data_IF_052465187546
#
_entry.id   IF_052465187546
#
_cell.length_a   1.000
_cell.length_b   1.000
_cell.length_c   1.000
_cell.angle_alpha   90.00
_cell.angle_beta   90.00
_cell.angle_gamma   90.00
#
_symmetry.space_group_name_H-M   'P 1'
#
loop_
_entity.id
_entity.type
_entity.pdbx_description
1 polymer ?
#
# COMPACT_ATOMS: atom_id res chain seq x y z
N UNK A 1 83.26 -6.07 57.23
CA UNK A 1 83.86 -5.70 56.19
C UNK A 1 83.08 -5.41 54.89
N UNK A 2 83.14 -4.58 54.24
CA UNK A 2 82.46 -4.78 52.63
C UNK A 2 83.65 -5.68 51.28
N UNK A 3 82.21 -5.65 51.08
CA UNK A 3 82.76 -5.80 49.33
C UNK A 3 82.39 -7.35 48.81
N UNK A 4 81.47 -7.50 47.85
CA UNK A 4 82.21 -8.52 46.51
C UNK A 4 80.90 -8.92 46.07
N UNK A 5 80.01 -8.19 45.06
CA UNK A 5 79.69 -9.47 44.22
C UNK A 5 78.36 -10.76 44.44
N UNK A 6 76.66 -10.24 43.86
CA UNK A 6 77.10 -11.49 43.06
C UNK A 6 75.44 -11.17 42.27
N UNK A 7 74.79 -10.69 41.22
CA UNK A 7 73.71 -10.62 40.39
C UNK A 7 73.39 -12.43 39.80
N UNK A 8 71.98 -12.42 39.99
CA UNK A 8 70.78 -13.28 39.33
C UNK A 8 70.92 -14.62 39.39
N UNK A 9 69.61 -15.31 39.76
CA UNK A 9 68.93 -16.27 39.44
C UNK A 9 68.95 -17.21 40.39
N UNK A 10 67.94 -17.32 40.65
CA UNK A 10 67.24 -18.93 41.38
C UNK A 10 66.08 -19.02 40.70
N UNK A 11 65.86 -20.05 40.11
CA UNK A 11 64.74 -21.03 40.99
C UNK A 11 63.63 -21.78 40.07
N UNK A 12 63.13 -22.71 39.55
CA UNK A 12 63.05 -24.08 39.87
C UNK A 12 62.97 -25.05 39.25
N UNK A 13 63.32 -26.44 39.33
CA UNK A 13 62.86 -27.50 38.69
C UNK A 13 61.54 -27.77 38.87
N UNK A 14 60.80 -28.87 37.57
CA UNK A 14 59.79 -29.53 38.11
C UNK A 14 58.30 -29.75 36.81
N UNK A 15 58.57 -30.36 36.44
CA UNK A 15 58.21 -31.85 35.45
C UNK A 15 56.39 -31.69 35.40
N UNK A 16 55.98 -32.38 34.52
CA UNK A 16 55.14 -32.75 33.55
C UNK A 16 53.93 -33.17 34.58
N UNK A 17 52.84 -33.39 34.57
CA UNK A 17 51.74 -33.89 34.29
C UNK A 17 50.07 -33.41 34.66
N UNK A 18 49.13 -33.00 33.84
CA UNK A 18 47.90 -33.54 33.70
C UNK A 18 46.73 -33.09 34.78
N UNK A 19 45.86 -32.26 34.45
CA UNK A 19 44.70 -32.31 35.21
C UNK A 19 43.51 -31.82 34.57
N UNK A 20 42.74 -32.22 33.55
CA UNK A 20 41.08 -31.49 33.50
C UNK A 20 40.21 -31.18 34.43
N UNK A 21 40.33 -29.50 34.77
CA UNK A 21 39.55 -29.11 35.88
C UNK A 21 38.25 -28.11 34.61
N UNK A 22 37.00 -28.77 34.77
CA UNK A 22 36.02 -28.08 34.74
C UNK A 22 35.92 -26.49 34.47
N UNK A 23 35.50 -26.01 33.21
CA UNK A 23 34.42 -25.38 33.02
C UNK A 23 34.38 -24.08 34.10
N UNK A 24 34.70 -22.04 33.35
CA UNK A 24 33.96 -21.27 33.26
C UNK A 24 32.90 -21.14 32.26
N UNK A 25 31.71 -20.52 31.90
CA UNK A 25 31.03 -20.53 30.50
C UNK A 25 30.81 -18.87 30.38
N UNK A 26 31.78 -18.08 31.09
CA UNK A 26 31.49 -16.83 30.69
C UNK A 26 32.53 -16.15 29.36
N UNK A 27 32.51 -15.96 28.27
CA UNK A 27 33.05 -15.84 27.35
C UNK A 27 32.82 -16.07 26.24
N UNK A 28 31.71 -16.20 25.69
CA UNK A 28 30.55 -16.78 23.87
C UNK A 28 30.89 -15.05 23.62
N UNK A 29 31.87 -14.52 22.88
CA UNK A 29 32.00 -13.56 21.98
C UNK A 29 31.20 -13.83 20.86
N UNK A 30 29.83 -13.63 21.01
CA UNK A 30 28.70 -13.03 20.10
C UNK A 30 29.74 -12.76 18.52
N UNK A 31 30.51 -13.17 17.88
CA UNK A 31 30.39 -12.63 16.73
C UNK A 31 29.71 -13.07 15.15
N UNK A 32 28.27 -11.89 15.87
CA UNK A 32 27.59 -11.88 14.41
C UNK A 32 28.35 -11.38 13.22
N UNK A 33 28.67 -12.16 12.45
CA UNK A 33 29.32 -11.89 11.44
C UNK A 33 28.32 -11.97 10.31
N UNK A 34 27.68 -10.52 10.37
CA UNK A 34 26.77 -9.90 9.67
C UNK A 34 27.13 -9.79 8.54
N UNK A 35 27.60 -10.56 7.31
CA UNK A 35 28.09 -10.30 6.14
C UNK A 35 27.51 -9.47 5.35
N UNK A 36 27.35 -8.14 5.34
CA UNK A 36 26.76 -7.26 4.86
C UNK A 36 27.40 -7.69 2.80
N UNK A 37 25.97 -8.16 1.89
CA UNK A 37 26.40 -8.71 1.20
C UNK A 37 26.31 -7.12 0.27
N UNK A 38 27.33 -6.82 -0.42
CA UNK A 38 27.71 -5.68 -1.39
C UNK A 38 26.27 -5.77 -2.46
N UNK A 39 25.82 -5.49 -3.14
CA UNK A 39 25.11 -6.00 -4.31
C UNK A 39 25.96 -5.67 -5.45
N UNK A 40 25.85 -6.35 -6.30
CA UNK A 40 26.68 -6.50 -7.90
C UNK A 40 26.03 -5.12 -8.60
N UNK A 41 26.92 -5.08 -9.29
CA UNK A 41 26.30 -3.85 -10.51
C UNK A 41 25.25 -4.17 -11.65
N UNK A 42 25.46 -4.86 -11.90
CA UNK A 42 23.97 -5.59 -12.85
C UNK A 42 22.93 -5.82 -12.06
N UNK A 43 22.63 -5.86 -9.94
CA UNK A 43 21.70 -6.13 -9.55
C UNK A 43 21.37 -4.65 -9.17
N UNK A 44 22.10 -3.47 -9.03
CA UNK A 44 21.82 -2.31 -9.15
C UNK A 44 21.43 -1.36 -9.77
N UNK A 45 21.87 -1.83 -11.57
CA UNK A 45 21.29 -1.79 -12.50
C UNK A 45 19.70 -2.16 -13.29
N UNK A 46 19.45 -3.32 -12.17
CA UNK A 46 18.06 -4.04 -12.69
C UNK A 46 16.81 -3.37 -11.92
N UNK A 47 17.84 -2.97 -10.32
CA UNK A 47 16.70 -2.42 -9.30
C UNK A 47 16.08 -0.88 -9.97
N UNK A 48 17.14 -0.13 -10.63
CA UNK A 48 16.96 1.21 -11.19
C UNK A 48 16.46 0.85 -12.55
N UNK A 49 16.15 -0.14 -13.20
CA UNK A 49 15.81 -0.12 -14.52
C UNK A 49 14.19 -0.19 -14.26
N UNK A 50 13.91 -1.40 -13.49
CA UNK A 50 12.92 -1.77 -12.94
C UNK A 50 12.12 -0.19 -12.15
N UNK A 51 12.67 0.15 -11.42
CA UNK A 51 11.95 1.34 -10.59
C UNK A 51 11.62 2.37 -11.51
N UNK A 52 12.25 2.47 -12.65
CA UNK A 52 12.38 3.69 -14.01
C UNK A 52 10.93 3.38 -14.61
N UNK A 53 10.77 1.87 -15.20
CA UNK A 53 9.44 1.24 -15.74
C UNK A 53 8.35 1.43 -14.32
N UNK A 54 8.34 1.31 -13.16
CA UNK A 54 7.34 1.18 -12.33
C UNK A 54 7.11 3.01 -11.81
N UNK A 55 7.80 3.87 -12.39
CA UNK A 55 7.54 5.33 -12.31
C UNK A 55 7.05 5.64 -13.43
N UNK A 56 7.62 5.44 -14.64
CA UNK A 56 6.48 5.83 -16.45
C UNK A 56 5.13 5.09 -16.15
N UNK A 57 4.85 4.05 -15.69
CA UNK A 57 3.71 2.79 -15.63
C UNK A 57 2.59 3.75 -14.64
N UNK A 58 3.15 4.36 -13.56
CA UNK A 58 2.83 5.26 -12.40
C UNK A 58 2.21 6.80 -13.37
N UNK A 59 3.24 7.31 -14.14
CA UNK A 59 2.81 8.88 -14.76
C UNK A 59 2.19 8.43 -15.56
N UNK A 60 1.71 7.37 -16.78
CA UNK A 60 1.13 7.18 -18.14
C UNK A 60 -0.30 7.03 -16.83
N UNK A 61 -0.64 6.35 -16.20
CA UNK A 61 -1.76 6.03 -15.35
C UNK A 61 -2.47 6.98 -15.02
N UNK A 62 -1.44 7.84 -14.34
CA UNK A 62 -2.11 9.51 -14.33
C UNK A 62 -2.48 10.35 -15.07
N UNK A 63 -1.58 10.43 -15.99
CA UNK A 63 -2.25 10.89 -17.77
C UNK A 63 -3.12 10.33 -18.41
N UNK A 64 -3.17 9.12 -17.77
CA UNK A 64 -4.67 8.55 -18.30
C UNK A 64 -5.77 9.00 -17.62
N UNK A 65 -5.60 9.13 -15.82
CA UNK A 65 -7.27 9.58 -15.48
C UNK A 65 -6.97 10.68 -16.29
N UNK A 66 -6.06 11.94 -16.44
CA UNK A 66 -6.53 12.79 -16.74
C UNK A 66 -7.43 13.16 -17.97
N UNK A 67 -6.61 12.31 -18.85
CA UNK A 67 -7.80 12.08 -20.60
C UNK A 67 -9.15 11.59 -19.96
N UNK A 68 -9.66 11.01 -18.56
CA UNK A 68 -10.50 10.51 -18.99
C UNK A 68 -10.73 8.78 -19.12
N UNK A 69 -9.35 7.94 -19.44
CA UNK A 69 -8.93 6.79 -19.89
C UNK A 69 -8.97 6.13 -18.70
N UNK A 70 -10.06 5.96 -17.93
CA UNK A 70 -10.06 5.16 -16.84
C UNK A 70 -9.73 3.55 -16.88
N UNK A 71 -10.26 2.98 -17.95
CA UNK A 71 -9.68 1.19 -18.46
C UNK A 71 -8.34 1.34 -18.97
N UNK A 72 -7.00 2.37 -19.50
CA UNK A 72 -5.83 2.23 -19.43
C UNK A 72 -5.33 2.78 -18.64
N UNK A 73 -6.24 3.60 -17.25
CA UNK A 73 -5.07 3.80 -16.17
C UNK A 73 -4.94 2.32 -14.78
N UNK A 74 -6.47 1.67 -15.35
CA UNK A 74 -6.38 0.71 -14.79
C UNK A 74 -5.06 -0.66 -14.64
N UNK A 75 -4.99 -0.29 -16.35
CA UNK A 75 -4.06 -1.35 -16.85
C UNK A 75 -2.74 -0.83 -16.44
N UNK A 76 -2.40 0.43 -16.68
CA UNK A 76 -0.99 0.86 -15.95
C UNK A 76 -0.65 0.39 -14.96
N UNK A 77 -1.63 1.50 -13.94
CA UNK A 77 -1.42 0.79 -12.45
C UNK A 77 -1.32 -0.28 -12.21
N UNK A 78 -1.93 -1.34 -12.69
CA UNK A 78 -1.52 -2.91 -12.52
C UNK A 78 -0.47 -3.25 -12.90
N UNK A 79 0.21 -3.05 -14.19
CA UNK A 79 1.49 -3.12 -14.46
C UNK A 79 2.43 -2.92 -13.81
N UNK A 80 2.31 -1.79 -13.11
CA UNK A 80 3.18 -1.28 -12.30
C UNK A 80 3.16 -1.78 -10.48
N UNK A 81 1.97 -2.55 -10.31
CA UNK A 81 1.72 -3.08 -9.30
C UNK A 81 2.62 -4.29 -9.45
N UNK A 82 2.69 -5.18 -10.29
CA UNK A 82 3.01 -6.38 -11.06
C UNK A 82 4.60 -6.10 -10.77
N UNK A 83 5.38 -5.53 -10.64
CA UNK A 83 7.28 -5.20 -10.81
C UNK A 83 7.53 -5.40 -9.28
N UNK A 84 6.27 -6.26 -8.06
CA UNK A 84 6.52 -5.81 -6.99
C UNK A 84 7.21 -5.14 -6.28
N UNK A 85 6.69 -4.07 -5.71
CA UNK A 85 6.72 -2.81 -5.15
C UNK A 85 7.18 -3.10 -4.11
N UNK A 86 7.27 -1.67 -3.02
CA UNK A 86 7.45 -1.82 -1.64
C UNK A 86 6.17 -1.43 -1.39
N UNK A 87 5.81 -1.79 0.38
CA UNK A 87 4.15 -1.46 0.61
C UNK A 87 3.85 -0.07 0.32
N UNK A 88 5.23 1.26 0.63
CA UNK A 88 4.43 2.32 0.57
C UNK A 88 3.83 2.87 -0.90
N UNK A 89 4.63 2.22 -1.75
CA UNK A 89 5.06 2.20 -3.03
C UNK A 89 3.13 1.76 -3.75
N UNK A 90 3.43 0.69 -3.52
CA UNK A 90 2.01 0.39 -3.65
C UNK A 90 0.63 0.31 -3.33
N UNK A 91 1.00 0.93 -1.89
CA UNK A 91 -0.26 1.64 -1.32
C UNK A 91 -0.77 2.57 -2.26
N UNK A 92 0.06 3.37 -2.61
CA UNK A 92 -0.18 4.83 -3.31
C UNK A 92 -0.88 4.38 -5.02
N UNK A 93 0.31 3.10 -5.28
CA UNK A 93 -0.77 2.54 -6.99
C UNK A 93 -2.27 2.04 -6.54
N UNK A 94 -2.38 1.28 -5.46
CA UNK A 94 -3.78 0.67 -4.91
C UNK A 94 -4.66 2.32 -5.08
N UNK A 95 -4.63 3.05 -4.37
CA UNK A 95 -5.36 4.52 -4.02
C UNK A 95 -5.71 5.05 -5.66
N UNK A 96 -4.47 5.28 -6.61
CA UNK A 96 -4.86 5.89 -7.76
C UNK A 96 -5.60 4.63 -8.35
N UNK A 97 -5.49 3.58 -8.15
CA UNK A 97 -6.31 2.44 -9.53
C UNK A 97 -7.91 2.21 -8.61
N UNK A 98 -8.28 2.59 -7.34
CA UNK A 98 -8.75 2.60 -6.71
C UNK A 98 -9.82 3.78 -7.34
N UNK A 99 -9.21 5.27 -8.00
CA UNK A 99 -9.72 6.49 -8.11
C UNK A 99 -10.31 5.98 -9.86
N UNK A 100 -9.37 5.18 -10.78
CA UNK A 100 -10.04 4.80 -11.71
C UNK A 100 -10.84 3.70 -11.68
N UNK A 101 -11.10 3.13 -10.95
CA UNK A 101 -12.45 2.03 -10.76
C UNK A 101 -13.65 2.92 -10.36
N UNK A 102 -13.49 3.88 -9.27
CA UNK A 102 -14.35 4.69 -8.50
C UNK A 102 -15.05 5.55 -10.26
N UNK A 103 -14.40 5.82 -11.49
CA UNK A 103 -14.84 6.93 -12.51
C UNK A 103 -15.21 5.63 -13.03
N UNK A 104 -15.36 4.46 -13.35
CA UNK A 104 -15.78 3.68 -13.86
C UNK A 104 -16.70 3.39 -13.56
N UNK A 105 -17.31 3.15 -12.15
CA UNK A 105 -18.66 3.18 -11.77
C UNK A 105 -18.36 1.69 -10.72
N UNK A 106 -16.93 1.31 -11.00
CA UNK A 106 -16.67 -0.23 -10.19
C UNK A 106 -16.41 -0.38 -8.73
N UNK A 107 -17.47 0.15 -8.22
CA UNK A 107 -17.16 0.58 -6.54
C UNK A 107 -17.00 -0.48 -5.68
N UNK A 108 -17.03 -1.92 -5.38
CA UNK A 108 -16.98 -3.13 -5.03
C UNK A 108 -15.22 -3.07 -5.55
N UNK A 109 -14.46 -2.91 -6.51
CA UNK A 109 -12.95 -3.06 -6.79
C UNK A 109 -12.29 -1.50 -6.32
N UNK A 110 -12.84 -0.33 -6.50
CA UNK A 110 -12.91 0.83 -5.72
C UNK A 110 -12.48 1.11 -4.53
N UNK A 111 -13.34 -0.03 -3.38
CA UNK A 111 -13.37 -0.19 -1.98
C UNK A 111 -12.17 -1.78 -1.30
N UNK A 112 -12.57 -2.27 -2.67
CA UNK A 112 -11.08 -3.15 -2.31
C UNK A 112 -9.79 -2.47 -2.40
N UNK A 113 -9.34 -2.20 -3.25
CA UNK A 113 -8.02 -1.31 -3.70
C UNK A 113 -7.71 0.11 -2.70
N UNK A 114 -8.86 0.54 -1.99
CA UNK A 114 -8.84 1.25 -1.04
C UNK A 114 -8.28 0.52 0.51
N UNK A 115 -8.59 -0.36 0.55
CA UNK A 115 -8.33 -1.63 1.57
C UNK A 115 -6.84 -1.96 2.07
N UNK A 116 -6.14 -2.42 0.55
CA UNK A 116 -5.34 -3.18 0.09
C UNK A 116 -4.67 -1.57 0.68
N UNK A 117 -4.86 -0.60 0.01
CA UNK A 117 -4.09 0.99 0.14
C UNK A 117 -3.61 1.29 1.89
N UNK A 118 -5.02 1.25 2.32
CA UNK A 118 -4.61 1.58 3.56
C UNK A 118 -4.32 0.11 4.67
N UNK A 119 -4.15 -1.00 4.30
CA UNK A 119 -3.26 -1.90 5.00
C UNK A 119 -2.15 -1.84 4.87
N UNK A 120 -1.44 -1.51 3.67
CA UNK A 120 0.03 -1.25 3.22
C UNK A 120 1.09 0.30 4.07
N UNK A 121 -0.57 0.93 4.38
CA UNK A 121 0.46 2.23 4.71
C UNK A 121 -1.49 2.74 5.43
N UNK A 122 -1.00 3.09 6.80
CA UNK A 122 -2.03 3.50 7.44
C UNK A 122 -2.14 5.02 7.39
N UNK A 123 -1.00 5.68 7.46
CA UNK A 123 -0.36 7.00 7.61
C UNK A 123 -0.93 7.28 5.98
N UNK A 124 -1.72 6.67 4.99
CA UNK A 124 -1.31 7.44 3.91
C UNK A 124 -3.04 7.94 3.81
N UNK A 125 -3.30 8.83 4.57
CA UNK A 125 -4.66 9.73 4.36
C UNK A 125 -5.88 9.44 3.20
N UNK A 126 -5.18 9.63 2.08
CA UNK A 126 -5.81 9.65 0.77
C UNK A 126 -6.48 8.38 0.25
N UNK A 127 -6.20 7.43 1.26
CA UNK A 127 -6.69 5.98 1.00
C UNK A 127 -8.12 6.21 1.84
N UNK A 128 -7.56 6.29 2.99
CA UNK A 128 -8.82 6.47 4.33
C UNK A 128 -10.08 7.50 4.04
N UNK A 129 -9.36 8.95 3.16
CA UNK A 129 -10.32 9.68 2.58
C UNK A 129 -11.21 9.16 1.66
N UNK A 130 -10.79 8.44 0.74
CA UNK A 130 -11.63 7.76 -1.01
C UNK A 130 -12.26 6.32 -0.30
N UNK A 131 -12.00 5.72 0.81
CA UNK A 131 -12.53 4.76 1.58
C UNK A 131 -14.17 5.51 1.59
N UNK A 132 -13.65 6.38 2.87
CA UNK A 132 -15.48 6.65 3.20
C UNK A 132 -16.12 7.46 2.30
N UNK A 133 -15.93 8.51 1.10
CA UNK A 133 -16.64 8.48 0.40
C UNK A 133 -17.00 7.46 -0.47
N UNK A 134 -16.37 6.43 -0.62
CA UNK A 134 -17.10 5.03 -1.27
C UNK A 134 -17.97 4.54 -0.54
N UNK A 135 -17.78 4.96 0.84
CA UNK A 135 -18.75 4.20 1.87
C UNK A 135 -19.76 5.12 2.18
N UNK A 136 -20.05 6.19 1.95
CA UNK A 136 -20.94 7.17 1.55
C UNK A 136 -22.14 7.08 0.47
N UNK A 137 -21.46 6.52 -0.08
CA UNK A 137 -21.91 6.71 -1.84
C UNK A 137 -22.54 5.40 -2.50
N UNK A 138 -21.93 3.99 -0.87
CA UNK A 138 -22.74 3.10 -0.39
C UNK A 138 -23.90 3.10 0.72
N UNK A 139 -24.00 4.34 1.17
CA UNK A 139 -25.41 4.41 2.00
C UNK A 139 -24.42 4.02 3.54
N UNK A 140 -23.46 3.73 3.39
CA UNK A 140 -22.45 3.30 5.07
C UNK A 140 -21.70 4.32 5.53
N UNK A 141 -22.51 5.15 6.00
CA UNK A 141 -21.95 6.30 6.76
C UNK A 141 -21.44 5.82 8.43
N UNK A 142 -21.69 4.61 8.87
CA UNK A 142 -21.27 4.39 10.62
C UNK A 142 -20.02 4.12 9.94
N UNK A 143 -20.00 3.12 8.78
CA UNK A 143 -18.24 2.54 8.58
C UNK A 143 -17.68 3.14 8.03
N UNK A 144 -17.63 4.52 7.14
CA UNK A 144 -17.19 5.92 6.51
C UNK A 144 -16.91 6.67 8.02
N UNK A 145 -17.44 6.99 8.92
CA UNK A 145 -17.11 7.91 10.54
C UNK A 145 -16.27 7.11 10.83
N UNK A 146 -16.23 5.14 11.18
CA UNK A 146 -15.26 4.31 11.84
C UNK A 146 -14.18 4.47 10.90
N UNK A 147 -13.89 4.42 9.67
CA UNK A 147 -12.82 4.86 9.23
C UNK A 147 -12.18 6.07 9.53
N UNK A 148 -12.79 7.10 9.23
CA UNK A 148 -12.12 8.50 9.42
C UNK A 148 -12.01 8.83 11.40
N UNK A 149 -12.83 8.39 12.27
CA UNK A 149 -12.18 8.63 13.28
C UNK A 149 -11.22 7.63 13.38
N UNK A 150 -10.99 6.73 13.08
CA UNK A 150 -9.74 5.87 13.57
C UNK A 150 -8.04 6.35 13.09
N UNK A 151 -8.52 7.21 12.05
CA UNK A 151 -6.95 8.44 11.47
C UNK A 151 -7.06 9.83 12.59
N UNK A 152 -8.68 9.84 13.27
CA UNK A 152 -7.92 11.03 13.95
C UNK A 152 -7.81 10.48 15.20
N UNK A 153 -8.09 9.24 16.06
CA UNK A 153 -7.74 8.93 17.32
C UNK A 153 -6.17 8.26 17.33
N UNK A 154 -6.18 7.82 16.15
CA UNK A 154 -4.22 7.17 16.12
C UNK A 154 -3.48 8.09 16.01
N UNK A 155 -2.21 7.87 16.85
CA UNK A 155 -1.59 9.23 16.96
C UNK A 155 0.05 8.99 16.19
N UNK A 156 -0.19 7.89 15.51
CA UNK A 156 0.76 7.61 14.16
C UNK A 156 -0.11 8.19 13.04
N UNK A 157 -1.32 8.02 12.79
CA UNK A 157 -2.14 8.63 11.62
C UNK A 157 -1.97 10.19 11.83
N UNK A 158 -2.48 10.33 12.61
CA UNK A 158 -2.90 11.77 12.80
C UNK A 158 -1.39 12.80 12.64
N UNK A 159 -0.39 12.43 13.39
CA UNK A 159 0.87 12.77 13.34
C UNK A 159 1.24 13.29 12.10
N UNK A 160 0.89 12.13 10.99
CA UNK A 160 1.49 11.90 9.86
C UNK A 160 0.61 12.76 9.17
N UNK A 161 -0.55 13.45 9.58
CA UNK A 161 -1.29 14.21 8.52
C UNK A 161 -0.56 15.95 8.16
N UNK A 162 -0.56 16.47 6.79
CA UNK A 162 -1.07 17.13 6.72
C UNK A 162 -1.60 18.25 7.42
N UNK A 163 -1.80 19.98 7.65
CA UNK A 163 -2.76 20.75 8.33
C UNK A 163 -4.02 20.07 7.11
N UNK A 164 -3.47 20.55 5.97
CA UNK A 164 -4.56 20.54 4.91
C UNK A 164 -5.74 19.16 5.09
N UNK A 165 -4.48 18.12 5.07
CA UNK A 165 -5.48 16.62 5.49
C UNK A 165 -6.12 17.01 6.56
N UNK A 166 -5.68 17.39 7.93
CA UNK A 166 -6.34 17.57 8.75
C UNK A 166 -7.54 18.20 9.06
N UNK A 167 -7.33 19.33 8.28
CA UNK A 167 -8.65 20.41 7.70
C UNK A 167 -9.82 19.02 6.90
N UNK A 168 -9.70 18.99 5.89
CA UNK A 168 -10.08 17.87 5.34
C UNK A 168 -10.89 16.72 5.86
N UNK A 169 -10.04 16.23 7.22
CA UNK A 169 -10.18 15.07 8.01
C UNK A 169 -11.82 15.80 8.56
N UNK A 170 -11.77 16.20 9.17
CA UNK A 170 -12.19 17.55 10.34
C UNK A 170 -14.15 17.74 9.19
N UNK A 171 -13.86 18.79 8.11
CA UNK A 171 -14.81 18.45 7.10
C UNK A 171 -15.64 17.28 7.12
N UNK A 172 -14.85 16.03 6.42
CA UNK A 172 -15.18 14.79 6.01
C UNK A 172 -16.67 14.36 6.98
N UNK A 173 -16.18 14.69 8.47
CA UNK A 173 -16.50 13.56 9.76
C UNK A 173 -18.10 14.45 9.85
N UNK A 174 -17.99 15.59 9.71
CA UNK A 174 -18.87 16.67 9.71
C UNK A 174 -19.82 16.65 8.95
N UNK A 175 -19.26 16.41 7.82
CA UNK A 175 -20.08 16.36 6.44
C UNK A 175 -21.05 14.58 6.47
N UNK A 176 -20.56 13.49 7.23
CA UNK A 176 -21.48 12.37 6.69
C UNK A 176 -21.97 12.24 8.04
N UNK A 177 -21.60 12.84 9.10
CA UNK A 177 -22.60 13.01 10.27
C UNK A 177 -23.74 13.67 10.15
N UNK A 178 -23.76 14.80 9.41
CA UNK A 178 -25.16 15.60 9.00
C UNK A 178 -25.68 14.55 7.85
N UNK A 179 -25.09 13.63 7.31
CA UNK A 179 -25.67 13.01 6.44
C UNK A 179 -26.70 11.63 7.26
N UNK A 180 -25.97 10.91 8.32
CA UNK A 180 -26.53 9.50 8.75
C UNK A 180 -27.76 9.53 8.99
N UNK A 181 -28.61 10.56 9.46
CA UNK A 181 -30.08 10.01 9.40
C UNK A 181 -30.74 10.09 8.44
N UNK A 182 -29.92 10.77 7.01
CA UNK A 182 -31.03 10.82 5.60
C UNK A 182 -30.54 9.33 5.07
N UNK A 183 -29.78 9.06 5.56
CA UNK A 183 -29.39 7.48 4.46
C UNK A 183 -29.02 6.28 5.31
N UNK A 184 -30.10 5.73 5.67
CA UNK A 184 -30.37 4.29 6.52
C UNK A 184 -30.16 2.96 5.78
N UNK A 185 -30.08 2.79 4.63
CA UNK A 185 -30.51 1.72 4.12
C UNK A 185 -29.36 1.59 3.08
N UNK A 186 -28.39 0.78 3.40
CA UNK A 186 -26.71 0.31 2.38
C UNK A 186 -27.45 -0.07 1.11
N UNK A 187 -26.53 0.34 -0.32
CA UNK A 187 -26.77 0.01 -1.89
C UNK A 187 -26.08 -1.22 -1.68
N UNK A 188 -26.66 -2.10 -1.30
CA UNK A 188 -26.64 -3.76 -1.45
C UNK A 188 -26.02 -3.60 -3.24
N UNK A 189 -27.28 -2.94 -3.76
CA UNK A 189 -26.90 -3.64 -5.61
C UNK A 189 -25.63 -2.82 -6.12
N UNK A 190 -25.49 -1.96 -5.79
CA UNK A 190 -24.09 -1.08 -5.87
C UNK A 190 -22.95 -1.45 -5.52
N UNK A 191 -23.30 -2.27 -4.60
CA UNK A 191 -21.84 -3.37 -3.68
C UNK A 191 -21.45 -4.09 -4.63
N UNK A 192 -22.25 -4.93 -5.41
CA UNK A 192 -22.41 -6.48 -6.10
C UNK A 192 -22.37 -5.96 -7.63
N UNK A 193 -22.46 -4.53 -7.99
CA UNK A 193 -22.48 -4.24 -9.43
C UNK A 193 -23.80 -5.12 -10.41
N UNK A 194 -25.12 -5.00 -9.74
CA UNK A 194 -25.92 -5.57 -9.78
C UNK A 194 -27.04 -4.82 -10.18
N UNK A 195 -27.85 -5.14 -11.28
CA UNK A 195 -29.06 -3.94 -11.40
C UNK A 195 -30.39 -4.26 -10.01
N UNK A 196 -31.44 -3.33 -10.00
CA UNK A 196 -32.44 -3.73 -9.16
C UNK A 196 -33.47 -4.61 -9.38
N UNK A 197 -33.66 -5.26 -10.92
CA UNK A 197 -34.15 -5.91 -11.86
C UNK A 197 -33.24 -7.47 -11.84
N UNK A 198 -32.67 -7.61 -11.18
CA UNK A 198 -31.52 -8.96 -11.09
C UNK A 198 -32.10 -10.29 -10.13
N UNK A 199 -31.47 -11.17 -11.16
CA UNK A 199 -31.95 -12.95 -11.23
C UNK A 199 -31.31 -12.83 -9.63
N UNK A 200 -31.81 -14.01 -8.71
CA UNK A 200 -30.84 -15.00 -7.96
C UNK A 200 -29.47 -15.40 -8.64
N UNK A 201 -29.58 -15.95 -9.79
CA UNK A 201 -28.25 -16.39 -10.27
C UNK A 201 -27.35 -15.41 -10.54
N UNK A 202 -27.33 -13.95 -10.97
CA UNK A 202 -27.22 -12.48 -11.24
C UNK A 202 -26.50 -12.74 -9.94
N UNK A 203 -27.01 -12.46 -8.74
CA UNK A 203 -26.62 -11.77 -7.42
C UNK A 203 -25.47 -13.39 -7.42
N UNK A 204 -25.91 -14.73 -7.31
CA UNK A 204 -24.99 -15.46 -6.75
C UNK A 204 -23.90 -15.59 -7.31
N UNK A 205 -23.84 -14.96 -8.74
CA UNK A 205 -22.92 -15.22 -10.05
C UNK A 205 -21.73 -13.84 -9.23
N UNK A 206 -22.06 -12.68 -9.20
CA UNK A 206 -21.79 -11.36 -8.67
C UNK A 206 -20.80 -11.87 -7.53
N UNK A 207 -21.48 -12.30 -6.40
CA UNK A 207 -20.65 -12.63 -5.26
C UNK A 207 -19.80 -13.38 -5.20
N UNK A 208 -19.91 -14.76 -6.06
CA UNK A 208 -18.77 -15.67 -6.36
C UNK A 208 -17.40 -15.09 -7.23
N UNK A 209 -17.81 -14.16 -7.92
CA UNK A 209 -16.74 -13.52 -9.12
C UNK A 209 -15.67 -12.44 -7.80
N UNK A 210 -16.58 -11.62 -7.03
CA UNK A 210 -15.87 -11.04 -5.97
C UNK A 210 -15.41 -11.80 -4.81
N UNK A 211 -15.81 -12.60 -4.41
CA UNK A 211 -15.33 -13.63 -3.08
C UNK A 211 -14.04 -14.55 -3.67
N UNK A 212 -14.19 -14.89 -4.75
CA UNK A 212 -12.82 -15.14 -5.58
C UNK A 212 -11.82 -14.88 -5.22
N UNK A 213 -12.13 -13.39 -5.74
CA UNK A 213 -10.54 -12.62 -5.67
C UNK A 213 -10.66 -11.69 -4.45
N UNK A 214 -11.26 -12.17 -3.26
CA UNK A 214 -10.96 -10.65 -2.37
C UNK A 214 -10.96 -12.01 -1.50
N UNK A 215 -10.93 -13.18 -1.23
CA UNK A 215 -11.06 -14.03 0.03
C UNK A 215 -9.99 -13.82 0.88
N UNK A 216 -9.76 -13.36 2.25
CA UNK A 216 -8.73 -13.35 2.97
C UNK A 216 -7.49 -14.24 2.89
N UNK A 217 -8.17 -15.47 2.69
CA UNK A 217 -6.67 -16.58 2.42
C UNK A 217 -5.78 -16.63 0.75
N UNK A 218 -6.15 -15.64 0.09
CA UNK A 218 -5.79 -15.00 -1.41
C UNK A 218 -5.46 -13.69 -1.04
N UNK A 219 -5.37 -12.96 0.38
CA UNK A 219 -5.15 -11.47 0.12
C UNK A 219 -3.78 -10.99 -0.43
N UNK A 220 -3.21 -12.21 0.33
CA UNK A 220 -1.49 -11.92 0.33
C UNK A 220 -0.77 -12.46 -1.54
N UNK A 221 -1.99 -13.25 -1.92
CA UNK A 221 -1.43 -13.36 -3.54
C UNK A 221 -1.56 -12.05 -4.23
N UNK A 222 -3.05 -11.56 -4.25
CA UNK A 222 -3.60 -10.55 -4.87
C UNK A 222 -3.40 -9.20 -4.29
N UNK A 223 -2.20 -9.31 -3.05
CA UNK A 223 -1.20 -7.86 -2.64
C UNK A 223 -0.08 -8.30 -2.77
N UNK A 224 0.63 -8.80 -3.61
CA UNK A 224 2.18 -8.88 -3.98
C UNK A 224 2.99 -7.82 -3.41
N UNK A 225 3.61 -7.54 -2.15
CA UNK A 225 4.72 -6.57 -2.09
C UNK A 225 5.85 -7.08 -1.41
N UNK A 226 7.27 -6.63 -1.89
CA UNK A 226 8.57 -7.24 -1.52
C UNK A 226 9.39 -6.40 -0.55
N UNK A 227 9.73 -6.73 0.41
CA UNK A 227 10.40 -6.03 1.66
C UNK A 227 11.90 -6.15 0.89
N UNK A 228 12.25 -6.50 -0.05
CA UNK A 228 13.90 -6.21 -0.60
C UNK A 228 13.55 -5.37 -1.43
N UNK A 229 14.92 -4.97 -2.03
CA UNK A 229 14.89 -4.34 -3.39
C UNK A 229 14.96 -4.88 -4.69
N UNK A 230 14.03 -5.07 -5.97
CA UNK A 230 14.09 -5.86 -7.44
C UNK A 230 15.19 -6.26 -7.40
N UNK A 231 15.60 -7.68 -7.34
CA UNK A 231 16.54 -8.38 -7.69
C UNK A 231 16.27 -8.91 -9.32
N UNK A 232 17.17 -9.54 -9.94
CA UNK A 232 16.95 -10.77 -11.32
C UNK A 232 16.05 -11.97 -10.55
N UNK A 233 15.21 -12.20 -11.25
CA UNK A 233 14.97 -13.87 -11.17
C UNK A 233 16.28 -14.87 -11.69
N UNK A 234 16.61 -16.07 -11.00
CA UNK A 234 17.33 -16.96 -11.66
C UNK A 234 17.69 -17.02 -12.73
N UNK A 235 16.23 -17.21 -13.55
CA UNK A 235 16.28 -17.19 -15.09
C UNK A 235 17.41 -15.76 -16.21
N UNK A 236 16.55 -14.44 -15.33
CA UNK A 236 17.53 -13.90 -15.70
C UNK A 236 19.22 -13.37 -15.37
N UNK A 237 19.20 -14.41 -14.25
CA UNK A 237 20.74 -14.21 -14.48
C UNK A 237 21.67 -15.23 -15.41
N UNK A 238 20.80 -16.31 -15.52
CA UNK A 238 21.58 -17.21 -16.72
C UNK A 238 21.31 -16.63 -18.32
N UNK A 239 20.37 -15.87 -18.37
CA UNK A 239 20.42 -15.45 -19.30
C UNK A 239 21.60 -14.01 -19.51
N UNK A 240 21.59 -13.36 -18.55
CA UNK A 240 22.92 -11.99 -18.29
C UNK A 240 23.67 -12.80 -18.18
N UNK A 241 24.37 -14.12 -17.67
CA UNK A 241 25.48 -14.63 -17.93
C UNK A 241 25.59 -14.91 -19.06
N UNK A 242 25.16 -15.43 -19.93
CA UNK A 242 25.12 -15.54 -20.90
C UNK A 242 25.83 -14.62 -22.23
N UNK A 243 24.61 -13.62 -22.33
CA UNK A 243 25.07 -12.26 -22.61
C UNK A 243 26.75 -11.93 -22.13
N UNK A 244 27.08 -12.03 -21.24
CA UNK A 244 28.51 -11.94 -20.65
C UNK A 244 29.19 -12.65 -21.09
N UNK A 245 29.04 -13.83 -21.35
CA UNK A 245 29.82 -15.08 -21.83
C UNK A 245 30.11 -14.91 -23.48
N UNK A 246 29.34 -14.55 -23.94
CA UNK A 246 29.07 -13.83 -25.26
C UNK A 246 29.68 -13.21 -25.68
N UNK A 247 29.73 -11.72 -25.09
CA UNK A 247 30.76 -10.64 -25.47
C UNK A 247 31.81 -11.02 -24.56
N UNK A 248 32.26 -11.57 -23.63
CA UNK A 248 33.48 -11.80 -23.49
C UNK A 248 33.98 -12.57 -24.71
N UNK A 249 33.49 -13.91 -25.29
CA UNK A 249 33.93 -14.79 -26.05
C UNK A 249 34.02 -13.86 -27.29
N UNK A 250 33.17 -12.87 -27.75
CA UNK A 250 33.52 -12.15 -29.08
C UNK A 250 34.53 -10.89 -29.17
N UNK A 251 35.43 -10.36 -27.86
CA UNK A 251 36.49 -9.89 -27.16
C UNK A 251 37.61 -10.62 -27.79
N UNK A 252 37.89 -11.84 -27.56
CA UNK A 252 38.65 -12.97 -27.70
C UNK A 252 39.11 -13.52 -28.81
N UNK A 253 37.94 -13.27 -30.01
CA UNK A 253 38.09 -13.50 -31.52
C UNK A 253 38.85 -12.10 -32.37
N UNK A 254 39.16 -11.08 -31.32
CA UNK A 254 40.32 -10.11 -31.75
C UNK A 254 40.80 -9.77 -31.12
N UNK A 255 41.76 -10.66 -30.70
CA UNK A 255 43.26 -9.73 -30.23
C UNK A 255 43.88 -10.88 -29.89
N UNK A 256 45.10 -11.21 -30.69
CA UNK A 256 46.16 -11.71 -29.94
C UNK A 256 47.19 -10.72 -29.41
N UNK A 257 46.85 -10.35 -28.64
CA UNK A 257 47.84 -9.56 -27.40
C UNK A 257 47.00 -9.64 -26.18
N UNK A 258 47.93 -10.95 -25.49
CA UNK A 258 47.98 -11.42 -23.93
C UNK A 258 48.34 -10.37 -23.22
N UNK A 259 47.18 -9.55 -22.28
CA UNK A 259 47.14 -9.09 -21.12
C UNK A 259 46.72 -9.75 -19.75
N UNK A 260 47.10 -10.54 -19.56
CA UNK A 260 46.24 -11.44 -18.28
C UNK A 260 46.67 -10.12 -17.00
N UNK A 261 45.13 -10.12 -17.01
CA UNK A 261 45.02 -9.03 -15.19
C UNK A 261 44.42 -10.44 -14.40
N UNK A 262 45.58 -10.65 -14.00
CA UNK A 262 45.65 -11.42 -12.48
C UNK A 262 45.09 -10.52 -11.20
N UNK A 263 43.60 -10.61 -11.08
CA UNK A 263 43.06 -9.96 -9.99
C UNK A 263 43.23 -11.34 -8.67
N UNK A 264 44.55 -11.03 -8.54
CA UNK A 264 44.90 -11.63 -6.92
C UNK A 264 44.77 -10.27 -5.81
N UNK A 265 43.36 -10.25 -5.41
CA UNK A 265 42.99 -9.30 -4.65
C UNK A 265 41.29 -9.14 -4.04
N UNK A 266 41.02 -9.98 -3.10
CA UNK A 266 40.01 -9.60 -2.84
C UNK A 266 39.53 -7.99 -2.73
N UNK A 267 38.15 -8.18 -2.61
CA UNK A 267 37.83 -6.27 -2.68
C UNK A 267 37.70 -5.94 -0.95
N UNK A 268 38.33 -4.68 -0.84
CA UNK A 268 38.56 -4.25 0.66
C UNK A 268 37.26 -4.48 1.73
N UNK A 269 36.87 -4.93 2.68
CA UNK A 269 36.19 -4.58 3.75
C UNK A 269 35.95 -3.08 3.99
N UNK A 270 35.16 -2.86 4.18
CA UNK A 270 34.97 -1.46 4.80
C UNK A 270 34.19 -1.31 6.24
N UNK A 271 35.12 -1.36 7.01
CA UNK A 271 33.95 -1.61 7.98
C UNK A 271 33.52 -0.09 8.73
N UNK A 272 32.61 -0.42 9.23
CA UNK A 272 31.10 0.70 9.41
C UNK A 272 32.00 1.84 10.17
N UNK A 273 31.39 2.95 9.52
CA UNK A 273 31.05 4.41 10.21
C UNK A 273 29.68 3.84 11.35
N UNK A 274 30.49 4.46 12.54
CA UNK A 274 29.92 4.33 13.53
C UNK A 274 28.54 5.20 13.80
N UNK A 275 27.80 4.92 14.13
CA UNK A 275 26.46 4.81 14.77
C UNK A 275 26.35 6.56 14.37
N UNK A 276 25.40 6.44 13.41
CA UNK A 276 24.48 8.25 13.35
C UNK A 276 22.91 7.58 12.42
N UNK A 277 22.24 6.89 12.36
CA UNK A 277 21.11 6.68 11.17
C UNK A 277 20.22 7.55 11.56
N UNK A 278 20.22 8.58 11.07
CA UNK A 278 18.58 9.49 10.95
C UNK A 278 18.50 9.02 9.69
N UNK A 279 18.75 8.20 9.02
CA UNK A 279 17.58 8.03 7.86
C UNK A 279 16.25 7.11 8.47
N UNK A 280 15.33 8.10 8.33
CA UNK A 280 13.94 7.79 8.87
C UNK A 280 13.50 6.51 8.47
N UNK A 281 13.98 5.54 9.83
CA UNK A 281 13.88 4.32 9.55
C UNK A 281 12.91 3.14 8.58
N UNK A 282 13.43 2.80 7.32
CA UNK A 282 12.36 1.67 6.71
C UNK A 282 12.40 1.02 7.06
N UNK A 283 11.95 0.75 8.70
CA UNK A 283 11.49 -0.56 9.75
C UNK A 283 9.98 0.22 10.21
N UNK A 284 9.30 0.78 9.66
CA UNK A 284 8.02 1.11 10.16
C UNK A 284 7.10 0.31 10.01
N UNK A 285 7.17 -1.04 9.89
CA UNK A 285 6.35 -2.31 9.58
C UNK A 285 7.29 -3.25 9.57
N UNK A 286 6.70 -4.58 10.19
CA UNK A 286 7.39 -6.21 10.17
C UNK A 286 6.42 -6.39 9.10
N UNK A 287 7.47 -7.40 8.25
CA UNK A 287 6.61 -8.11 7.30
C UNK A 287 5.22 -8.91 7.61
N UNK A 288 5.59 -9.42 9.18
CA UNK A 288 4.02 -10.06 9.61
C UNK A 288 2.85 -9.02 9.58
N UNK A 289 3.37 -8.22 10.34
CA UNK A 289 2.73 -7.09 10.61
C UNK A 289 1.61 -6.24 9.44
N UNK A 290 2.44 -6.26 8.23
CA UNK A 290 2.00 -5.97 6.63
C UNK A 290 1.01 -7.36 6.58
N UNK A 291 1.32 -8.14 6.51
CA UNK A 291 0.48 -9.51 5.67
C UNK A 291 -0.75 -9.60 6.70
N UNK A 292 -0.66 -8.97 8.61
CA UNK A 292 -1.76 -9.29 9.15
C UNK A 292 -2.76 -8.16 8.79
N UNK A 293 -2.28 -7.32 8.61
CA UNK A 293 -3.12 -5.72 8.16
C UNK A 293 -3.62 -6.18 6.65
N UNK A 294 -3.21 -6.85 6.20
CA UNK A 294 -3.90 -7.22 4.78
C UNK A 294 -4.60 -7.84 4.40
N UNK A 295 -4.69 -9.06 5.42
CA UNK A 295 -5.52 -10.10 5.45
C UNK A 295 -6.96 -9.47 6.44
N UNK A 296 -7.06 -8.83 7.29
CA UNK A 296 -7.37 -7.76 8.90
C UNK A 296 -8.41 -7.35 7.02
N UNK A 297 -7.60 -6.44 6.46
CA UNK A 297 -8.49 -5.63 5.29
C UNK A 297 -9.31 -6.08 4.12
N UNK A 298 -9.25 -6.98 3.84
CA UNK A 298 -9.70 -8.17 3.14
C UNK A 298 -10.46 -8.87 3.88
N UNK A 299 -10.81 -9.37 4.42
CA UNK A 299 -11.78 -9.64 5.96
C UNK A 299 -13.00 -8.83 6.25
N UNK A 300 -12.30 -8.00 6.34
CA UNK A 300 -13.17 -6.47 6.27
C UNK A 300 -13.86 -6.56 5.32
N UNK A 301 -13.74 -6.39 3.68
CA UNK A 301 -14.04 -6.15 2.83
C UNK A 301 -15.05 -7.65 2.43
N UNK A 302 -14.50 -8.56 2.56
CA UNK A 302 -15.28 -9.80 2.29
C UNK A 302 -16.46 -10.06 3.03
N UNK A 303 -16.96 -9.70 4.41
CA UNK A 303 -17.40 -9.27 5.29
C UNK A 303 -18.60 -8.42 4.83
N UNK A 304 -18.35 -7.04 3.52
CA UNK A 304 -19.11 -6.30 3.31
C UNK A 304 -19.74 -7.32 2.24
N UNK A 305 -19.22 -7.98 1.21
CA UNK A 305 -19.87 -8.73 -0.08
C UNK A 305 -20.29 -9.92 0.25
N UNK A 306 -20.59 -9.86 1.56
CA UNK A 306 -20.98 -11.46 2.24
C UNK A 306 -22.47 -10.98 2.81
N UNK A 307 -22.89 -9.55 3.67
CA UNK A 307 -23.91 -9.06 3.91
C UNK A 307 -24.35 -8.85 2.73
N UNK A 308 -24.12 -8.01 1.63
CA UNK A 308 -24.62 -7.72 0.20
C UNK A 308 -25.22 -8.51 -0.27
N UNK A 309 -24.74 -9.93 -0.31
CA UNK A 309 -25.32 -11.25 -1.04
C UNK A 309 -25.94 -11.82 -0.08
N UNK A 310 -26.22 -11.80 1.19
CA UNK A 310 -27.27 -12.40 2.12
C UNK A 310 -28.59 -11.06 1.77
N UNK A 311 -28.32 -10.02 2.64
CA UNK A 311 -29.58 -9.13 1.88
C UNK A 311 -30.42 -9.41 -0.10
N UNK A 312 -29.66 -9.97 -0.69
CA UNK A 312 -29.89 -10.01 -2.16
C UNK A 312 -30.44 -11.26 -2.81
N UNK A 313 -29.93 -12.21 -1.91
CA UNK A 313 -30.06 -13.42 -2.07
C UNK A 313 -31.64 -14.03 -1.81
N UNK A 314 -32.54 -12.91 -1.58
CA UNK A 314 -33.82 -13.80 -2.17
C UNK A 314 -34.78 -12.63 -2.54
N UNK A 315 -35.73 -12.81 -3.77
CA UNK A 315 -36.35 -11.93 -4.72
C UNK A 315 -37.21 -11.40 -3.24
N UNK A 316 -38.02 -11.72 -2.26
CA UNK A 316 -38.62 -10.97 -1.40
C UNK A 316 -37.68 -9.78 -0.81
N UNK A 317 -36.75 -10.33 -0.29
CA UNK A 317 -35.59 -9.23 0.71
C UNK A 317 -35.10 -8.79 -0.63
N UNK A 318 -34.77 -8.53 -1.75
CA UNK A 318 -34.31 -7.39 -2.95
C UNK A 318 -35.30 -6.31 -2.77
N UNK A 319 -36.58 -6.86 -2.82
CA UNK A 319 -37.98 -5.96 -3.04
C UNK A 319 -37.83 -5.36 -2.03
N UNK A 320 -37.78 -5.55 -0.39
CA UNK A 320 -37.83 -4.95 0.62
C UNK A 320 -36.61 -3.87 0.26
N UNK A 321 -35.24 -4.44 0.17
CA UNK A 321 -33.93 -3.35 -0.22
C UNK A 321 -34.90 -2.22 -0.78
N UNK A 322 -35.23 -2.56 -2.31
CA UNK A 322 -35.44 -1.64 -3.11
C UNK A 322 -36.67 -0.58 -2.87
N UNK A 323 -37.61 -1.23 -1.89
CA UNK A 323 -38.93 -0.24 -1.62
C UNK A 323 -38.38 0.51 -0.47
N UNK A 324 -37.34 0.30 0.36
CA UNK A 324 -36.14 1.04 1.42
C UNK A 324 -36.02 2.57 0.63
N UNK A 325 -34.62 1.75 -0.10
CA UNK A 325 -33.79 3.05 -0.78
C UNK A 325 -35.14 4.04 -1.96
N UNK A 326 -36.60 3.49 -2.05
CA UNK A 326 -37.37 4.56 -2.86
C UNK A 326 -37.70 5.33 -1.82
N UNK A 327 -38.05 4.69 -0.78
CA UNK A 327 -38.69 5.53 -0.02
C UNK A 327 -37.85 6.62 0.98
N UNK A 328 -36.16 6.42 0.85
CA UNK A 328 -35.67 7.12 1.09
C UNK A 328 -35.12 8.38 0.64
N UNK A 329 -35.05 7.78 -0.81
CA UNK A 329 -34.98 8.80 -2.25
C UNK A 329 -35.95 9.27 -2.28
N UNK A 330 -37.02 9.56 -1.96
CA UNK A 330 -38.46 9.84 -2.06
C UNK A 330 -38.38 11.26 -0.91
N UNK A 331 -37.95 10.77 0.18
CA UNK A 331 -37.88 11.77 1.16
C UNK A 331 -36.99 12.73 1.10
N UNK A 332 -35.44 12.57 0.44
CA UNK A 332 -34.49 13.37 0.04
C UNK A 332 -35.25 14.38 -0.73
N UNK A 333 -36.10 13.83 -1.69
CA UNK A 333 -36.92 14.73 -2.99
C UNK A 333 -37.92 15.65 -2.69
N UNK A 334 -38.21 14.98 -1.52
CA UNK A 334 -39.49 16.18 -0.72
C UNK A 334 -38.55 17.24 0.06
N UNK A 335 -38.16 16.86 0.61
CA UNK A 335 -36.70 17.72 1.87
C UNK A 335 -36.32 18.99 1.11
N UNK A 336 -35.82 18.89 0.11
CA UNK A 336 -35.35 20.28 -0.56
C UNK A 336 -36.30 20.99 -1.52
N UNK A 337 -37.94 20.69 -1.07
CA UNK A 337 -38.88 21.63 -1.64
C UNK A 337 -39.60 22.39 -0.65
N UNK A 338 -39.11 22.45 0.41
CA UNK A 338 -40.21 22.99 2.07
C UNK A 338 -39.02 24.05 2.63
N UNK A 339 -38.03 24.90 2.01
CA UNK A 339 -37.33 26.02 2.70
C UNK A 339 -37.04 27.31 2.09
N UNK A 340 -37.49 27.77 0.97
CA UNK A 340 -37.14 29.13 0.78
C UNK A 340 -38.16 29.83 0.21
N UNK A 341 -38.96 30.44 1.12
CA UNK A 341 -40.32 31.19 1.18
C UNK A 341 -39.91 32.58 1.85
N UNK A 342 -38.89 33.42 1.32
CA UNK A 342 -38.62 34.88 2.35
C UNK A 342 -39.54 35.46 1.36
N UNK A 343 -40.60 35.95 2.14
CA UNK A 343 -41.71 37.07 1.60
C UNK A 343 -40.68 38.28 2.11
N UNK A 344 -40.88 39.63 0.99
CA UNK A 344 -40.58 40.87 0.91
C UNK A 344 -41.11 41.68 -0.32
N UNK A 345 -42.68 42.04 -0.24
CA UNK A 345 -42.85 43.35 -0.81
C UNK A 345 -41.58 44.43 -1.06
N UNK A 346 -42.35 45.15 -2.32
CA UNK A 346 -43.41 45.58 -2.39
C UNK A 346 -42.72 47.01 -2.68
N UNK A 347 -43.41 47.67 -4.11
CA UNK A 347 -43.10 48.72 -4.60
C UNK A 347 -42.22 48.86 -5.81
N UNK A 348 -42.53 49.27 -6.84
CA UNK A 348 -43.59 50.22 -7.22
C UNK A 348 -43.16 51.69 -7.56
N UNK A 349 -43.29 51.95 -9.17
CA UNK A 349 -42.77 52.85 -9.80
C UNK A 349 -41.56 52.99 -10.80
N UNK A 350 -42.03 52.85 -11.91
CA UNK A 350 -41.67 54.53 -12.78
C UNK A 350 -40.49 54.64 -13.81
N UNK A 351 -41.00 54.44 -15.51
CA UNK A 351 -40.44 55.57 -16.36
C UNK A 351 -38.95 55.83 -16.87
N UNK A 352 -38.91 55.29 -17.67
CA UNK A 352 -38.19 56.03 -19.01
C UNK A 352 -37.04 56.43 -18.92
N UNK A 353 -36.55 56.26 -20.82
CA UNK A 353 -35.55 57.08 -21.04
C UNK A 353 -34.47 56.50 -21.56
N UNK A 354 -34.09 56.08 -22.67
CA UNK A 354 -32.57 55.57 -22.82
C UNK A 354 -31.52 56.65 -23.19
N UNK A 355 -30.43 56.33 -23.43
CA UNK A 355 -29.42 56.72 -25.03
C UNK A 355 -28.50 55.70 -25.10
N UNK A 356 -28.57 55.70 -26.42
CA UNK A 356 -26.92 55.46 -27.06
C UNK A 356 -25.58 56.12 -26.62
N UNK A 357 -24.80 55.70 -26.43
CA UNK A 357 -23.51 55.95 -27.19
C UNK A 357 -22.18 54.54 -27.00
#
# INVERSE_FOLDING_TARGET
>A
GGGGASLKGRGDDGNLANNNAAASPEAASYRIEAHIRVPALFEVEYAISTLKQMQRLKEDGNAAIKAGKNELAIEKYTGALNQNCCPIYASLLYCNRAAAYHAQGALAEAVADCCRSKALNPTYFKASSRLASLLSELARPDAALSVLNKCQDDKQISGALSETDRKSLKERIELIEVAVPRQKTPEHFKMLSVSRSCSDDDVKKAYRKLALRNHPDKALLNCSVSFTLPYPTASAYDEQESKWRNSNNNSNNNNNNSTTITTTTPPAYISSPKSDPTWPSMELYTKEEVENRIKEGASWFFTLINQASEQLGDENKRRRVSLKLDTENSKLSYGSSSGLSTSGGGGGAGGSGGHHH
#
